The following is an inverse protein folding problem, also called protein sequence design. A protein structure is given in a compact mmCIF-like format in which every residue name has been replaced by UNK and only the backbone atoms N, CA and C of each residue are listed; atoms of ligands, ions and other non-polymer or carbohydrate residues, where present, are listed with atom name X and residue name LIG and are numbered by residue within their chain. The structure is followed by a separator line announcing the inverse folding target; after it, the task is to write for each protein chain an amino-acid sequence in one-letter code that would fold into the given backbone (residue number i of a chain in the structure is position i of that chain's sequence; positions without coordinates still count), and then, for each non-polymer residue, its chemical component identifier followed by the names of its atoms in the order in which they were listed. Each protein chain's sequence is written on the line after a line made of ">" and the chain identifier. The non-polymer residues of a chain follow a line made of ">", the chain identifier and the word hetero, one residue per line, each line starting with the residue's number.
data_IF_499285439829
#
_entry.id   IF_499285439829
#
_cell.length_a   1.000
_cell.length_b   1.000
_cell.length_c   1.000
_cell.angle_alpha   90.00
_cell.angle_beta   90.00
_cell.angle_gamma   90.00
#
_symmetry.space_group_name_H-M   'P 1'
#
loop_
_entity.id
_entity.type
_entity.pdbx_description
1 polymer ?
#
# COMPACT_ATOMS: atom_id res chain seq x y z
N UNK A 1 -14.88 28.00 -21.90
CA UNK A 1 -14.66 27.59 -20.35
C UNK A 1 -15.30 27.48 -18.83
N UNK A 2 -16.03 26.57 -18.27
CA UNK A 2 -16.62 26.93 -17.30
C UNK A 2 -15.85 26.93 -15.91
N UNK A 3 -15.42 28.05 -15.15
CA UNK A 3 -14.58 28.98 -14.32
C UNK A 3 -15.25 28.85 -13.42
N UNK A 4 -14.65 26.80 -12.53
CA UNK A 4 -15.55 27.20 -11.24
C UNK A 4 -15.09 28.33 -10.31
N UNK A 5 -16.03 28.80 -9.65
CA UNK A 5 -16.12 29.50 -8.46
C UNK A 5 -15.57 29.45 -7.45
N UNK A 6 -14.50 27.88 -7.73
CA UNK A 6 -13.65 27.67 -6.40
C UNK A 6 -12.22 28.66 -6.10
N UNK A 7 -12.04 28.73 -4.98
CA UNK A 7 -11.54 28.84 -5.08
C UNK A 7 -9.73 28.01 -5.02
N UNK A 8 -8.56 28.41 -5.94
CA UNK A 8 -7.99 27.37 -5.98
C UNK A 8 -6.75 27.55 -4.57
N UNK A 9 -6.63 26.62 -4.22
CA UNK A 9 -5.29 26.39 -3.19
C UNK A 9 -3.82 26.57 -3.90
N UNK A 10 -2.62 26.96 -3.69
CA UNK A 10 -1.50 26.26 -4.18
C UNK A 10 -0.70 26.25 -3.30
N UNK A 11 -0.08 24.84 -3.77
CA UNK A 11 1.36 24.64 -2.44
C UNK A 11 2.70 25.63 -2.69
N UNK A 12 2.49 26.19 -4.04
CA UNK A 12 4.02 26.83 -4.36
C UNK A 12 3.61 27.60 -5.07
N UNK A 13 4.39 28.68 -5.05
CA UNK A 13 4.36 30.09 -5.63
C UNK A 13 4.59 29.80 -7.18
N UNK A 14 5.75 29.07 -7.80
CA UNK A 14 5.94 28.96 -8.91
C UNK A 14 4.99 28.21 -9.61
N UNK A 15 4.06 27.41 -8.95
CA UNK A 15 2.85 26.43 -9.68
C UNK A 15 1.99 27.98 -9.81
N UNK A 16 1.89 28.76 -8.57
CA UNK A 16 0.97 29.65 -9.15
C UNK A 16 1.14 30.87 -10.41
N UNK A 17 2.75 31.13 -10.21
CA UNK A 17 3.58 31.98 -11.69
C UNK A 17 2.84 31.43 -12.89
N UNK A 18 2.66 30.14 -12.98
CA UNK A 18 2.68 29.39 -14.55
C UNK A 18 1.56 29.09 -14.51
N UNK A 19 0.90 28.99 -13.95
CA UNK A 19 -0.84 28.95 -14.10
C UNK A 19 -1.64 30.24 -14.25
N UNK A 20 -0.87 31.11 -13.61
CA UNK A 20 -1.48 32.82 -13.93
C UNK A 20 -1.00 33.03 -15.49
N UNK A 21 0.80 32.61 -15.54
CA UNK A 21 1.00 32.65 -16.43
C UNK A 21 0.43 32.16 -18.18
N UNK A 22 -0.38 30.94 -18.07
CA UNK A 22 -1.12 30.04 -19.18
C UNK A 22 -2.42 31.04 -19.20
N UNK A 23 -2.78 31.69 -18.16
CA UNK A 23 -4.22 32.29 -18.40
C UNK A 23 -4.16 33.89 -18.63
N UNK A 24 -2.78 34.15 -19.19
CA UNK A 24 -2.29 35.82 -19.51
C UNK A 24 -2.71 36.83 -18.55
N UNK A 25 -2.24 36.56 -17.86
CA UNK A 25 -1.77 36.89 -15.88
C UNK A 25 0.16 37.18 -16.02
N UNK A 26 0.53 37.96 -16.67
CA UNK A 26 1.85 38.52 -16.78
C UNK A 26 2.39 39.51 -15.60
N UNK A 27 1.22 40.15 -14.34
CA UNK A 27 2.01 40.82 -13.28
C UNK A 27 0.85 40.90 -12.46
N UNK A 28 0.85 40.34 -11.21
CA UNK A 28 -0.02 40.02 -9.96
C UNK A 28 1.16 40.68 -8.92
N UNK A 29 0.35 40.88 -7.49
CA UNK A 29 0.67 41.26 -6.61
C UNK A 29 0.30 40.26 -5.39
N UNK A 30 1.55 39.89 -4.51
CA UNK A 30 1.18 39.13 -3.88
C UNK A 30 1.18 39.74 -1.89
N UNK A 31 0.45 39.52 -1.21
CA UNK A 31 0.54 40.82 0.00
C UNK A 31 0.83 38.72 0.94
N UNK A 32 2.01 39.12 1.43
CA UNK A 32 2.79 38.05 2.28
C UNK A 32 2.72 38.57 3.59
N UNK A 33 1.97 39.61 4.41
CA UNK A 33 1.64 40.02 5.50
C UNK A 33 1.21 39.29 6.86
N UNK A 34 0.52 38.26 6.33
CA UNK A 34 0.00 36.92 7.18
C UNK A 34 0.73 35.82 6.72
N UNK A 35 1.90 35.63 6.27
CA UNK A 35 2.53 34.16 5.44
C UNK A 35 3.42 33.47 6.98
N UNK A 36 3.08 33.08 7.34
CA UNK A 36 3.89 31.65 8.53
C UNK A 36 4.53 30.75 7.60
N UNK A 37 5.96 30.73 7.35
CA UNK A 37 6.62 29.44 7.20
C UNK A 37 6.46 28.27 7.62
N UNK A 38 6.53 28.36 9.67
CA UNK A 38 6.36 27.12 9.71
C UNK A 38 4.77 26.63 10.45
N UNK A 39 3.96 27.38 10.07
CA UNK A 39 2.99 27.19 10.08
C UNK A 39 1.42 26.08 9.34
N UNK A 40 2.87 25.70 8.20
CA UNK A 40 1.78 25.03 7.28
C UNK A 40 2.92 23.37 8.32
N UNK A 41 1.23 22.51 8.50
CA UNK A 41 1.63 21.55 8.63
C UNK A 41 2.31 20.29 7.62
N UNK A 42 3.78 20.65 7.79
CA UNK A 42 3.89 19.28 6.99
C UNK A 42 3.30 17.73 6.81
N UNK A 43 2.45 17.62 6.47
CA UNK A 43 1.65 16.35 6.10
C UNK A 43 2.77 15.17 5.80
N UNK A 44 3.46 14.62 7.16
CA UNK A 44 4.55 13.62 6.83
C UNK A 44 3.73 12.74 6.42
N UNK A 45 3.96 12.12 5.29
CA UNK A 45 2.91 10.92 4.55
C UNK A 45 4.17 9.49 5.70
N UNK A 46 2.89 8.38 6.16
CA UNK A 46 3.28 7.47 6.67
C UNK A 46 4.36 6.86 5.69
N UNK A 47 5.21 6.62 6.40
CA UNK A 47 6.85 6.26 5.50
C UNK A 47 6.53 5.28 4.21
N UNK A 48 6.55 6.10 3.21
CA UNK A 48 5.99 5.63 1.76
C UNK A 48 6.85 3.69 1.54
N UNK A 49 7.87 3.73 2.64
CA UNK A 49 8.42 2.56 2.32
C UNK A 49 8.08 1.45 3.10
N UNK A 50 7.76 1.44 4.29
CA UNK A 50 7.07 0.54 4.86
C UNK A 50 5.78 0.01 4.41
N UNK A 51 4.64 0.83 3.96
CA UNK A 51 3.81 0.57 3.07
C UNK A 51 4.02 -0.14 1.63
N UNK A 52 5.23 0.44 1.15
CA UNK A 52 5.47 -0.72 -0.41
C UNK A 52 6.24 -2.00 -0.09
N UNK A 53 6.98 -2.25 1.38
CA UNK A 53 7.69 -3.05 1.75
C UNK A 53 6.76 -4.07 2.04
N UNK A 54 5.32 -3.49 2.65
CA UNK A 54 4.30 -4.36 3.04
C UNK A 54 3.56 -4.64 2.14
N UNK A 55 2.85 -3.86 0.80
CA UNK A 55 2.75 -4.62 -0.14
C UNK A 55 3.42 -5.91 -0.96
N UNK A 56 4.67 -5.75 -0.97
CA UNK A 56 5.57 -6.29 -1.77
C UNK A 56 5.44 -7.99 -1.06
N UNK A 57 5.32 -7.83 0.31
CA UNK A 57 5.44 -9.25 1.01
C UNK A 57 4.52 -9.22 1.39
N UNK A 58 2.96 -8.99 1.06
CA UNK A 58 1.55 -9.59 0.65
C UNK A 58 1.68 -10.01 -0.58
N UNK A 59 2.58 -9.13 -1.80
CA UNK A 59 1.89 -9.99 -3.25
C UNK A 59 2.72 -11.52 -2.77
N UNK A 60 4.43 -11.54 -2.46
CA UNK A 60 5.21 -12.65 -2.40
C UNK A 60 4.29 -13.89 -1.48
N UNK A 61 3.70 -13.52 -0.52
CA UNK A 61 2.83 -14.55 0.23
C UNK A 61 1.99 -15.37 -0.63
N UNK A 62 0.94 -14.47 -1.25
CA UNK A 62 -0.03 -14.75 -2.58
C UNK A 62 0.26 -15.62 -3.82
N UNK A 63 1.89 -15.24 -4.17
CA UNK A 63 1.97 -15.79 -5.33
C UNK A 63 2.70 -17.61 -4.76
N UNK A 64 3.70 -17.43 -3.86
CA UNK A 64 3.52 -18.47 -2.99
C UNK A 64 2.04 -19.73 -2.35
N UNK A 65 1.75 -19.15 -1.60
CA UNK A 65 0.50 -19.72 -1.79
C UNK A 65 -0.57 -20.29 -2.47
N UNK A 66 -0.84 -19.41 -3.71
CA UNK A 66 -1.24 -19.97 -4.96
C UNK A 66 -0.86 -21.44 -5.49
N UNK A 67 0.62 -21.07 -5.38
CA UNK A 67 1.40 -22.17 -6.12
C UNK A 67 1.40 -23.74 -4.84
N UNK A 68 1.34 -23.20 -3.60
CA UNK A 68 1.24 -24.50 -2.67
C UNK A 68 -0.50 -25.24 -2.68
N UNK A 69 -1.19 -24.18 -3.05
CA UNK A 69 -2.67 -24.56 -3.37
C UNK A 69 -2.94 -25.39 -4.72
N UNK A 70 -2.70 -24.83 -6.08
CA UNK A 70 -2.03 -26.04 -7.29
C UNK A 70 -1.61 -26.81 -7.32
N UNK A 71 -0.27 -27.07 -6.84
CA UNK A 71 0.70 -28.38 -6.56
C UNK A 71 -0.20 -29.25 -5.39
N UNK A 72 -1.19 -28.86 -4.43
CA UNK A 72 -2.27 -30.02 -3.66
C UNK A 72 -3.35 -30.15 -4.87
N UNK A 73 -3.82 -29.54 -5.22
CA UNK A 73 -4.97 -29.50 -6.48
C UNK A 73 -3.95 -30.86 -7.30
N UNK A 74 -3.37 -30.53 -8.54
CA UNK A 74 -2.28 -31.47 -9.15
C UNK A 74 -2.15 -32.70 -8.46
N UNK A 75 -1.83 -32.99 -7.34
CA UNK A 75 -2.04 -34.46 -6.54
C UNK A 75 -2.77 -35.25 -6.71
N UNK A 76 -2.16 -36.37 -7.34
CA UNK A 76 -2.62 -37.49 -8.17
C UNK A 76 -3.02 -38.45 -7.03
N UNK A 77 -2.91 -38.49 -5.56
CA UNK A 77 -3.53 -39.03 -4.03
C UNK A 77 -4.81 -38.70 -4.31
N UNK A 78 -5.54 -40.00 -3.53
CA UNK A 78 -6.53 -39.71 -3.32
C UNK A 78 -6.73 -39.07 -2.06
N UNK A 79 -7.78 -38.45 -1.61
CA UNK A 79 -8.33 -37.31 -0.55
C UNK A 79 -8.20 -38.92 0.97
N UNK A 80 -7.60 -38.06 1.77
CA UNK A 80 -7.71 -39.17 2.88
C UNK A 80 -8.70 -38.27 3.70
N UNK A 81 -9.53 -39.62 4.24
CA UNK A 81 -10.87 -39.16 5.19
C UNK A 81 -10.02 -38.64 6.34
N UNK A 82 -11.59 -37.72 6.78
CA UNK A 82 -10.70 -36.48 8.37
C UNK A 82 -10.53 -37.54 9.68
N UNK A 83 -10.64 -39.11 10.00
CA UNK A 83 -10.38 -39.50 10.77
C UNK A 83 -8.80 -40.45 10.80
N UNK A 84 -8.26 -40.88 8.91
CA UNK A 84 -7.20 -40.70 8.60
C UNK A 84 -6.13 -40.05 8.72
N UNK A 85 -6.63 -38.69 8.44
CA UNK A 85 -5.72 -37.50 8.87
C UNK A 85 -5.51 -37.21 10.05
N UNK A 86 -6.36 -37.69 11.06
CA UNK A 86 -6.38 -36.99 12.73
C UNK A 86 -5.26 -38.26 13.04
N UNK A 87 -5.37 -39.33 12.38
CA UNK A 87 -4.72 -40.62 12.96
C UNK A 87 -3.34 -40.57 12.71
N UNK A 88 -2.83 -40.19 11.52
CA UNK A 88 -1.30 -39.84 10.83
C UNK A 88 -0.81 -38.73 11.58
N UNK A 89 -2.09 -37.29 11.75
CA UNK A 89 -1.45 -36.17 12.38
C UNK A 89 -0.49 -36.52 13.88
N UNK A 90 -1.85 -37.49 14.48
CA UNK A 90 -1.98 -38.38 15.92
C UNK A 90 -0.07 -38.56 16.27
N UNK A 91 0.11 -39.54 15.20
CA UNK A 91 1.35 -40.73 15.13
C UNK A 91 2.33 -39.92 14.87
N UNK A 92 2.64 -38.75 13.95
CA UNK A 92 3.25 -38.09 13.58
C UNK A 92 3.59 -36.86 14.95
N UNK A 93 2.63 -36.11 15.61
CA UNK A 93 2.99 -35.44 16.65
C UNK A 93 3.22 -36.66 18.53
N UNK A 94 3.24 -37.59 18.35
CA UNK A 94 3.42 -38.47 19.22
C UNK A 94 5.23 -39.00 18.75
N UNK A 95 5.32 -38.93 17.61
CA UNK A 95 6.59 -39.18 17.03
C UNK A 95 7.61 -38.08 17.36
N UNK A 96 7.57 -36.71 17.13
CA UNK A 96 8.25 -35.85 17.29
C UNK A 96 8.12 -35.50 19.04
N UNK A 97 7.20 -35.43 19.96
CA UNK A 97 7.61 -35.68 21.41
C UNK A 97 7.94 -36.94 22.09
N UNK A 98 8.75 -37.89 21.33
CA UNK A 98 9.49 -38.72 22.01
C UNK A 98 11.15 -38.57 21.49
N UNK A 99 11.03 -37.55 20.48
CA UNK A 99 12.37 -37.55 20.20
C UNK A 99 12.92 -35.66 20.88
N UNK A 100 13.27 -35.99 22.16
CA UNK A 100 14.72 -35.64 22.73
C UNK A 100 14.86 -36.07 23.72
#
# INVERSE_FOLDING_TARGET
>A
AQRSRQIRLFKRLETVVNYLKDVGIARFEVDASNYDPDGQKKTTRPDRAEALKRAHEAAAYDAWFREQVQAAIDDPRPALSHEEAKSLFAARKKALLKGD
#
